data_IF_646854994957
#
_entry.id   IF_646854994957
#
_cell.length_a   1.000
_cell.length_b   1.000
_cell.length_c   1.000
_cell.angle_alpha   90.00
_cell.angle_beta   90.00
_cell.angle_gamma   90.00
#
_symmetry.space_group_name_H-M   'P 1'
#
loop_
_entity.id
_entity.type
_entity.pdbx_description
1 polymer ?
#
# COMPACT_ATOMS: atom_id res chain seq x y z
N UNK A 1 0.82 14.99 -2.83
CA UNK A 1 0.74 13.92 -2.04
C UNK A 1 2.13 13.60 -1.62
N UNK A 2 2.20 12.51 -0.46
CA UNK A 2 3.33 12.07 -0.04
C UNK A 2 3.19 10.72 -0.55
N UNK A 3 3.54 9.51 -1.40
CA UNK A 3 3.46 8.38 -2.01
C UNK A 3 3.71 7.45 -0.80
N UNK A 4 4.54 7.83 0.42
CA UNK A 4 5.07 6.81 1.23
C UNK A 4 3.63 6.87 1.92
N UNK A 5 3.13 7.83 2.37
CA UNK A 5 2.04 8.04 3.43
C UNK A 5 0.93 7.27 2.69
N UNK A 6 0.84 7.58 1.45
CA UNK A 6 -0.59 6.58 0.31
C UNK A 6 -0.26 4.82 0.53
N UNK A 7 1.35 4.98 0.20
CA UNK A 7 1.35 3.49 1.19
C UNK A 7 0.97 2.57 2.31
N UNK A 8 1.24 3.62 3.21
CA UNK A 8 0.98 3.04 4.61
C UNK A 8 -1.05 3.55 4.78
N UNK A 9 -1.34 4.33 4.11
CA UNK A 9 -3.18 4.49 3.90
C UNK A 9 -3.60 2.90 3.25
N UNK A 10 -3.20 2.85 1.79
CA UNK A 10 -3.36 1.13 1.90
C UNK A 10 -3.19 -0.11 3.05
N UNK A 11 -1.97 0.04 3.14
CA UNK A 11 -1.47 -1.13 4.78
C UNK A 11 -2.44 -1.05 5.21
N UNK A 12 -3.16 0.61 5.86
CA UNK A 12 -3.56 0.63 6.78
C UNK A 12 -5.17 -0.25 6.65
N UNK A 13 -5.50 -0.24 5.45
CA UNK A 13 -7.32 -0.68 5.33
C UNK A 13 -7.09 -2.34 5.03
N UNK A 14 -5.61 -2.76 4.82
CA UNK A 14 -5.56 -3.87 4.17
C UNK A 14 -6.19 -4.97 5.65
N UNK A 15 -6.11 -6.38 4.92
CA UNK A 15 -6.78 -7.15 5.82
C UNK A 15 -5.38 -8.56 6.34
N UNK A 16 -4.68 -8.50 5.70
CA UNK A 16 -3.44 -9.08 6.08
C UNK A 16 -2.13 -8.19 6.12
N UNK A 17 -1.41 -8.63 7.37
CA UNK A 17 0.04 -7.90 7.43
C UNK A 17 1.30 -7.87 6.60
N UNK A 18 1.45 -8.66 5.26
CA UNK A 18 2.16 -9.92 4.94
C UNK A 18 1.67 -9.06 3.24
N UNK A 19 2.06 -8.15 2.91
CA UNK A 19 1.55 -7.62 1.60
C UNK A 19 2.89 -7.51 0.08
N UNK A 20 2.25 -8.50 -0.58
CA UNK A 20 3.30 -8.46 -1.76
C UNK A 20 3.68 -7.31 -2.37
N UNK A 21 4.69 -6.62 -2.97
CA UNK A 21 5.20 -5.64 -3.87
C UNK A 21 4.51 -5.31 -4.49
N UNK A 22 4.46 -6.20 -5.55
CA UNK A 22 3.85 -6.21 -6.44
C UNK A 22 2.56 -6.06 -6.66
N UNK A 23 1.67 -6.05 -5.69
CA UNK A 23 0.02 -5.67 -5.12
C UNK A 23 0.15 -4.08 -5.53
N UNK A 24 1.35 -3.20 -5.15
CA UNK A 24 1.41 -1.85 -5.31
C UNK A 24 1.47 -1.64 -7.16
N UNK A 25 2.24 -2.07 -7.64
CA UNK A 25 2.42 -2.26 -9.22
C UNK A 25 1.11 -2.14 -9.85
N UNK A 26 0.90 -3.75 -9.58
CA UNK A 26 -0.39 -3.95 -10.32
C UNK A 26 -1.76 -3.16 -10.47
N UNK A 27 -2.19 -3.60 -9.00
CA UNK A 27 -3.20 -2.36 -8.91
C UNK A 27 -2.94 -0.72 -9.01
N UNK A 28 -2.08 -0.71 -9.20
CA UNK A 28 -1.42 1.33 -9.03
C UNK A 28 -2.90 1.92 -9.92
N UNK A 29 -3.20 1.46 -10.70
CA UNK A 29 -4.21 2.25 -11.27
C UNK A 29 -5.05 2.67 -10.49
N UNK A 30 -5.94 1.95 -9.26
CA UNK A 30 -6.30 2.07 -8.70
C UNK A 30 -6.42 2.33 -7.35
N UNK A 31 -5.18 2.35 -7.26
CA UNK A 31 -4.98 3.10 -5.60
C UNK A 31 -4.71 4.56 -5.40
N UNK A 32 -5.30 5.28 -6.82
CA UNK A 32 -5.06 7.03 -6.72
C UNK A 32 -4.16 7.43 -7.86
N UNK A 33 -3.79 8.65 -8.34
CA UNK A 33 -3.15 9.33 -8.72
C UNK A 33 -1.80 9.57 -8.46
N UNK A 34 -1.39 9.37 -7.50
CA UNK A 34 0.16 9.40 -7.00
C UNK A 34 0.78 8.16 -6.81
N UNK A 35 -0.12 6.97 -6.91
CA UNK A 35 0.37 5.81 -7.02
C UNK A 35 0.28 4.69 -8.22
N UNK A 36 -0.65 5.89 -9.13
CA UNK A 36 -0.80 5.20 -10.43
C UNK A 36 0.90 5.66 -11.02
N UNK A 37 1.54 6.69 -10.75
CA UNK A 37 2.89 6.84 -10.79
C UNK A 37 3.41 5.88 -11.23
N UNK A 38 3.67 4.90 -10.12
CA UNK A 38 4.42 3.60 -10.02
C UNK A 38 4.15 2.77 -11.29
N UNK A 39 3.32 2.33 -11.95
CA UNK A 39 2.95 2.15 -13.54
C UNK A 39 4.13 2.52 -14.04
N UNK A 40 4.35 3.58 -14.45
CA UNK A 40 5.43 4.39 -15.34
C UNK A 40 6.85 4.16 -15.03
N UNK A 41 6.77 4.50 -13.00
CA UNK A 41 8.36 4.97 -12.72
C UNK A 41 8.21 3.97 -11.43
N UNK A 42 8.35 2.51 -11.48
CA UNK A 42 8.65 0.98 -10.68
C UNK A 42 9.57 1.85 -9.12
N UNK A 43 10.60 2.78 -9.76
CA UNK A 43 11.88 2.76 -8.94
C UNK A 43 10.97 3.61 -7.66
N UNK A 44 10.01 4.34 -8.10
CA UNK A 44 9.67 5.15 -6.68
C UNK A 44 8.90 4.58 -5.59
N UNK A 45 8.31 3.18 -5.82
CA UNK A 45 7.80 2.45 -4.77
C UNK A 45 9.34 2.05 -3.78
N UNK A 46 10.42 1.46 -4.37
CA UNK A 46 11.82 1.63 -3.47
C UNK A 46 11.93 2.78 -2.89
N UNK A 47 11.71 3.71 -3.19
CA UNK A 47 12.16 5.36 -2.66
C UNK A 47 11.10 5.37 -1.35
N UNK A 48 9.87 5.06 -1.93
CA UNK A 48 9.07 5.42 -0.61
C UNK A 48 8.79 4.15 0.35
N UNK A 49 8.91 2.99 0.10
CA UNK A 49 9.45 2.17 0.76
C UNK A 49 10.41 2.33 2.22
N UNK A 50 11.72 2.82 1.12
CA UNK A 50 13.08 3.37 1.89
C UNK A 50 12.53 4.11 2.91
N UNK A 51 11.73 5.12 2.91
CA UNK A 51 11.52 6.25 4.00
C UNK A 51 10.53 5.16 4.88
N UNK A 52 9.67 4.61 4.67
CA UNK A 52 8.99 3.75 5.46
C UNK A 52 10.00 2.99 6.52
N UNK A 53 10.75 2.17 5.73
CA UNK A 53 11.77 1.60 6.61
C UNK A 53 12.74 2.22 7.74
N UNK A 54 13.15 3.81 6.91
CA UNK A 54 13.75 4.28 8.23
C UNK A 54 13.18 4.78 9.30
N UNK A 55 11.43 4.75 8.65
CA UNK A 55 11.11 5.23 10.18
C UNK A 55 10.55 3.91 11.20
N UNK A 56 11.01 2.61 10.44
CA UNK A 56 10.66 1.29 11.13
C UNK A 56 8.96 1.23 11.24
N UNK A 57 8.23 1.91 9.90
CA UNK A 57 6.82 1.40 10.12
C UNK A 57 6.51 0.07 8.87
N UNK A 58 7.64 0.31 8.17
CA UNK A 58 7.29 -1.22 7.32
C UNK A 58 8.87 -2.50 7.23
N UNK A 59 8.68 -3.80 7.73
CA UNK A 59 9.65 -4.41 7.48
C UNK A 59 9.74 -5.18 5.81
N UNK A 60 10.78 -5.21 5.23
CA UNK A 60 10.57 -5.61 3.37
C UNK A 60 11.90 -6.99 4.12
N UNK A 61 10.36 -8.03 3.02
CA UNK A 61 11.17 -9.22 3.00
C UNK A 61 11.71 -9.42 1.86
N UNK A 62 13.37 -8.99 1.26
CA UNK A 62 13.67 -9.02 -0.21
C UNK A 62 13.64 -10.64 -1.23
N UNK A 63 13.58 -11.41 -0.01
CA UNK A 63 13.74 -12.47 -0.91
C UNK A 63 12.03 -13.10 -1.36
N UNK A 64 10.99 -12.72 -0.89
CA UNK A 64 9.81 -12.90 -0.70
C UNK A 64 9.23 -11.93 -1.23
N UNK A 65 9.71 -10.45 -1.67
CA UNK A 65 9.26 -9.24 -2.18
C UNK A 65 8.02 -8.78 -1.82
N UNK A 66 7.79 -9.12 -0.22
CA UNK A 66 6.86 -8.89 1.07
C UNK A 66 7.29 -7.58 1.91
N UNK A 67 6.09 -6.58 1.73
CA UNK A 67 5.92 -5.62 3.07
C UNK A 67 5.64 -6.25 4.02
N UNK A 68 6.05 -6.58 5.26
CA UNK A 68 5.33 -6.72 6.58
C UNK A 68 5.13 -5.16 7.13
N UNK A 69 3.62 -5.06 7.51
CA UNK A 69 3.87 -4.25 8.26
C UNK A 69 2.72 -4.57 9.50
N UNK A 70 3.25 -3.81 10.55
CA UNK A 70 2.74 -4.31 12.21
C UNK A 70 1.25 -4.24 12.48
N UNK A 71 0.90 -5.29 13.12
CA UNK A 71 -0.76 -5.25 13.16
C UNK A 71 -1.27 -3.98 14.03
N UNK A 72 -0.37 -3.59 15.09
CA UNK A 72 -0.78 -1.88 15.59
C UNK A 72 -0.60 -0.91 15.09
N UNK A 73 0.06 -0.83 14.09
CA UNK A 73 0.38 0.08 13.25
C UNK A 73 -1.10 0.67 12.13
N UNK A 74 -1.25 -0.90 11.84
CA UNK A 74 -2.25 -1.21 10.90
C UNK A 74 -3.79 -0.41 11.55
N UNK A 75 -4.17 -0.85 12.99
CA UNK A 75 -4.76 -0.12 14.02
C UNK A 75 -5.16 1.37 13.94
N UNK A 76 -3.82 1.65 14.74
CA UNK A 76 -3.57 3.06 15.50
C UNK A 76 -4.16 4.12 14.00
N UNK A 77 -3.14 3.58 12.53
CA UNK A 77 -3.58 4.16 11.59
C UNK A 77 -5.04 4.14 10.78
N UNK A 78 -5.38 3.50 11.13
CA UNK A 78 -6.72 3.17 10.69
C UNK A 78 -8.07 3.92 11.78
N UNK A 79 -7.34 3.96 12.52
CA UNK A 79 -8.67 4.90 13.64
C UNK A 79 -8.07 6.27 13.79
N UNK A 80 -7.11 5.95 12.99
CA UNK A 80 -6.70 7.95 12.96
C UNK A 80 -7.11 8.40 11.02
N UNK A 81 -7.91 7.75 10.04
CA UNK A 81 -8.82 7.97 9.07
C UNK A 81 -10.03 8.35 9.41
N UNK A 82 -10.43 9.17 9.45
CA UNK A 82 -11.97 9.94 8.90
C UNK A 82 -12.85 8.61 8.49
N UNK A 83 -14.09 8.04 8.99
CA UNK A 83 -14.47 7.25 7.96
C UNK A 83 -14.54 6.91 6.23
N UNK A 84 -14.84 8.57 6.04
CA UNK A 84 -14.98 8.74 4.59
C UNK A 84 -12.91 8.24 3.88
N UNK A 85 -12.22 8.56 4.93
CA UNK A 85 -10.98 8.66 4.46
C UNK A 85 -10.81 6.90 3.99
N UNK A 86 -10.99 6.51 4.89
CA UNK A 86 -10.78 4.44 5.71
C UNK A 86 -12.01 4.06 4.28
N UNK A 87 -13.32 4.74 3.65
CA UNK A 87 -14.01 3.93 2.96
C UNK A 87 -13.40 4.35 1.61
N UNK A 88 -13.16 5.23 1.62
CA UNK A 88 -12.00 5.38 0.09
C UNK A 88 -11.26 4.30 0.20
N UNK A 89 -10.24 4.43 0.89
CA UNK A 89 -8.92 3.74 0.76
C UNK A 89 -9.54 2.32 0.56
N UNK A 90 -10.18 1.83 1.42
CA UNK A 90 -11.35 0.05 1.25
C UNK A 90 -11.56 -0.20 -0.36
N UNK A 91 -12.24 1.14 -0.65
CA UNK A 91 -12.78 0.44 -1.74
C UNK A 91 -11.68 0.32 -2.99
N UNK A 92 -10.54 1.48 -2.99
CA UNK A 92 -9.22 1.45 -3.77
C UNK A 92 -8.73 0.08 -3.68
N UNK A 93 -8.44 -0.51 -2.60
CA UNK A 93 -7.75 -1.58 -2.13
C UNK A 93 -8.90 -2.81 -2.90
N UNK A 94 -9.75 -2.79 -2.82
CA UNK A 94 -11.09 -3.61 -3.32
C UNK A 94 -10.74 -4.02 -4.56
N UNK A 95 -10.62 -3.03 -5.53
CA UNK A 95 -11.01 -2.27 -6.94
C UNK A 95 -9.32 -2.97 -7.42
N UNK A 96 -7.89 -2.41 -6.70
CA UNK A 96 -6.93 -3.27 -6.91
C UNK A 96 -6.88 -4.54 -6.88
N UNK A 97 -7.28 -5.32 -5.17
CA UNK A 97 -7.40 -6.73 -5.29
C UNK A 97 -8.03 -7.53 -6.54
N UNK A 98 -9.13 -6.84 -7.09
CA UNK A 98 -10.30 -7.35 -8.33
C UNK A 98 -9.39 -7.47 -9.49
N UNK A 99 -8.78 -6.33 -9.77
CA UNK A 99 -7.96 -5.97 -10.62
C UNK A 99 -6.24 -7.41 -11.20
N UNK A 100 -6.05 -7.49 -9.89
CA UNK A 100 -4.97 -8.41 -9.47
C UNK A 100 -5.47 -10.01 -9.70
N UNK A 101 -6.00 -10.43 -9.52
CA UNK A 101 -6.95 -11.62 -9.52
C UNK A 101 -7.61 -12.42 -10.95
N UNK A 102 -7.74 -11.02 -11.81
CA UNK A 102 -8.34 -11.41 -12.70
C UNK A 102 -7.42 -11.04 -13.74
N UNK A 103 -6.00 -12.31 -14.51
CA UNK A 103 -6.34 -13.06 -15.47
C UNK A 103 -7.64 -12.49 -16.49
N UNK A 104 -7.26 -12.51 -18.03
CA UNK A 104 -8.03 -13.02 -18.69
C UNK A 104 -9.14 -14.22 -18.50
#
# INVERSE_FOLDING_TARGET
MNMAADILRVLAVMQTVDIPEFFFLAGARHLGAELEALITEPYLLDLAVGVLRRLSLVQRHTEKQMLAFHPLLQRVLSEHMSDRERAMWKSRVTAASAAIKSPL
#
